data_IF_693951106482
#
_entry.id   IF_693951106482
#
_cell.length_a   1.000
_cell.length_b   1.000
_cell.length_c   1.000
_cell.angle_alpha   90.00
_cell.angle_beta   90.00
_cell.angle_gamma   90.00
#
_symmetry.space_group_name_H-M   'P 1'
#
loop_
_entity.id
_entity.type
_entity.pdbx_description
1 polymer ?
#
# COMPACT_ATOMS: atom_id res chain seq x y z
N UNK A 1 -34.63 -25.83 16.16
CA UNK A 1 -34.00 -24.59 16.22
C UNK A 1 -32.77 -24.02 16.40
N UNK A 2 -31.71 -25.46 16.36
CA UNK A 2 -30.21 -25.43 16.21
C UNK A 2 -29.62 -25.15 15.16
N UNK A 3 -30.45 -25.61 13.92
CA UNK A 3 -29.79 -25.83 12.53
C UNK A 3 -29.89 -24.14 11.63
N UNK A 4 -30.46 -23.16 12.38
CA UNK A 4 -30.70 -22.26 11.72
C UNK A 4 -30.02 -20.97 12.39
N UNK A 5 -28.92 -21.18 13.44
CA UNK A 5 -27.97 -20.46 13.74
C UNK A 5 -26.48 -20.70 13.37
N UNK A 6 -25.99 -21.96 12.35
CA UNK A 6 -25.21 -21.85 12.29
C UNK A 6 -25.10 -21.57 11.01
N UNK A 7 -26.04 -21.00 10.06
CA UNK A 7 -26.11 -20.21 8.64
C UNK A 7 -26.06 -18.87 8.85
N UNK A 8 -26.27 -18.15 10.08
CA UNK A 8 -26.25 -16.61 10.60
C UNK A 8 -24.47 -16.16 10.49
N UNK A 9 -23.87 -17.50 10.83
CA UNK A 9 -22.50 -17.75 11.53
C UNK A 9 -21.35 -17.27 10.86
N UNK A 10 -22.40 -17.81 9.06
CA UNK A 10 -21.49 -17.95 7.88
C UNK A 10 -21.68 -16.90 6.58
N UNK A 11 -22.63 -16.10 6.97
CA UNK A 11 -22.53 -14.87 6.22
C UNK A 11 -21.81 -13.52 6.52
N UNK A 12 -20.99 -13.12 5.73
CA UNK A 12 -20.32 -12.00 5.52
C UNK A 12 -19.03 -11.85 6.54
N UNK A 13 -18.22 -12.42 6.34
CA UNK A 13 -16.53 -12.22 6.20
C UNK A 13 -16.33 -12.54 4.98
N UNK A 14 -16.65 -12.18 3.71
CA UNK A 14 -15.96 -11.74 2.76
C UNK A 14 -15.01 -10.84 2.68
N UNK A 15 -14.04 -10.63 3.34
CA UNK A 15 -12.69 -9.85 3.19
C UNK A 15 -12.30 -10.14 1.77
N UNK A 16 -13.13 -8.86 1.00
CA UNK A 16 -13.09 -8.60 -0.16
C UNK A 16 -11.71 -7.51 -0.03
N UNK A 17 -10.83 -7.34 -1.59
CA UNK A 17 -9.68 -6.32 -1.45
C UNK A 17 -10.44 -5.49 -2.57
N UNK A 18 -10.46 -4.11 -3.14
CA UNK A 18 -10.42 -3.39 -4.23
C UNK A 18 -11.61 -2.51 -3.68
N UNK A 19 -12.18 -2.34 -2.72
CA UNK A 19 -13.50 -2.07 -2.77
C UNK A 19 -13.55 -0.35 -1.73
N UNK A 20 -13.00 0.54 -1.93
CA UNK A 20 -12.83 1.51 -1.11
C UNK A 20 -14.30 2.20 -0.74
N UNK A 21 -13.89 2.50 0.97
CA UNK A 21 -15.12 3.03 0.93
C UNK A 21 -15.06 4.37 0.79
N UNK A 22 -14.37 4.86 0.62
CA UNK A 22 -14.53 6.09 -0.15
C UNK A 22 -14.45 6.02 -1.64
N UNK A 23 -15.39 6.34 -2.03
CA UNK A 23 -15.68 6.22 -3.89
C UNK A 23 -14.56 7.00 -4.92
N UNK A 24 -13.99 6.47 -5.87
CA UNK A 24 -13.24 7.24 -6.19
C UNK A 24 -13.71 8.28 -7.34
N UNK A 25 -13.56 9.40 -7.58
CA UNK A 25 -13.65 10.30 -8.78
C UNK A 25 -13.22 9.82 -10.01
N UNK A 26 -14.08 8.94 -10.53
CA UNK A 26 -12.76 8.65 -12.00
C UNK A 26 -13.08 9.48 -12.99
N UNK A 27 -11.73 10.50 -13.02
CA UNK A 27 -11.36 11.31 -13.70
C UNK A 27 -10.04 10.64 -15.09
N UNK A 28 -9.54 11.97 -15.46
CA UNK A 28 -8.30 11.36 -16.43
C UNK A 28 -7.25 11.95 -15.40
N UNK A 29 -6.09 10.62 -16.03
CA UNK A 29 -4.89 10.76 -15.40
C UNK A 29 -3.47 11.70 -15.71
N UNK A 30 -3.67 11.90 -17.16
CA UNK A 30 -3.03 12.70 -17.93
C UNK A 30 -3.83 14.40 -17.20
N UNK A 31 -2.79 15.80 -17.03
CA UNK A 31 -3.28 16.32 -16.38
C UNK A 31 -4.76 16.15 -15.44
N UNK A 32 -4.49 15.17 -14.26
CA UNK A 32 -5.13 15.05 -13.65
C UNK A 32 -5.17 16.08 -12.16
N UNK A 33 -6.47 15.81 -11.60
CA UNK A 33 -6.70 16.59 -10.24
C UNK A 33 -6.09 15.58 -8.97
N UNK A 34 -6.41 16.73 -7.86
CA UNK A 34 -6.43 16.03 -6.14
C UNK A 34 -6.96 14.49 -6.15
N UNK A 35 -7.29 13.89 -5.78
CA UNK A 35 -8.11 13.07 -6.04
C UNK A 35 -8.60 13.23 -4.61
N UNK A 36 -10.04 12.21 -4.83
CA UNK A 36 -10.86 12.26 -3.48
C UNK A 36 -10.32 12.08 -2.17
N UNK A 37 -10.02 12.51 -1.40
CA UNK A 37 -9.23 12.01 0.38
C UNK A 37 -9.38 10.66 0.34
N UNK A 38 -8.32 9.92 0.31
CA UNK A 38 -8.82 8.27 0.98
C UNK A 38 -9.81 7.31 0.03
N UNK A 39 -9.47 7.92 -1.38
CA UNK A 39 -10.00 7.33 -2.25
C UNK A 39 -9.73 5.80 -2.65
N UNK A 40 -8.32 5.72 -2.98
CA UNK A 40 -7.67 4.57 -2.91
C UNK A 40 -6.93 4.32 -1.60
N UNK A 41 -7.06 3.44 -1.02
CA UNK A 41 -6.85 2.98 0.24
C UNK A 41 -5.99 2.38 -0.08
N UNK A 42 -5.49 1.85 -0.85
CA UNK A 42 -4.18 0.48 -0.87
C UNK A 42 -3.08 1.42 -1.24
N UNK A 43 -3.50 2.67 -1.76
CA UNK A 43 -1.81 3.92 -2.04
C UNK A 43 -0.98 3.82 -1.18
N UNK A 44 0.26 3.37 -1.53
CA UNK A 44 1.42 3.52 -0.37
C UNK A 44 2.13 4.64 -0.74
N UNK A 45 2.94 5.06 0.12
CA UNK A 45 4.21 6.27 -0.13
C UNK A 45 5.65 5.54 0.22
N UNK A 46 6.11 4.97 -1.14
CA UNK A 46 7.69 4.08 -0.40
C UNK A 46 8.38 5.17 -0.14
N UNK A 47 9.00 5.65 1.65
CA UNK A 47 10.02 6.61 1.53
C UNK A 47 11.45 5.37 2.18
N UNK A 48 11.73 6.29 1.84
CA UNK A 48 13.45 5.93 2.78
C UNK A 48 14.23 6.52 3.22
N UNK A 49 15.54 6.38 4.33
CA UNK A 49 16.11 6.98 4.75
C UNK A 49 16.94 8.21 4.56
N UNK A 50 17.15 9.24 4.54
CA UNK A 50 17.89 10.37 3.70
C UNK A 50 18.87 10.76 4.65
N UNK A 51 19.54 10.00 5.70
CA UNK A 51 20.39 10.46 6.51
C UNK A 51 19.58 11.00 7.73
N UNK A 52 18.44 10.52 8.13
CA UNK A 52 18.04 10.87 9.41
C UNK A 52 16.48 11.60 8.68
N UNK A 53 16.34 11.59 7.59
CA UNK A 53 14.98 12.72 7.16
C UNK A 53 14.38 11.53 6.41
N UNK A 54 13.08 11.18 6.19
CA UNK A 54 12.28 10.13 5.50
C UNK A 54 11.85 11.18 4.12
N UNK A 55 12.58 10.64 2.84
CA UNK A 55 11.75 11.05 1.66
C UNK A 55 10.97 10.03 0.89
N UNK A 56 10.07 10.24 0.70
CA UNK A 56 9.03 9.72 -0.58
C UNK A 56 10.40 9.46 -2.07
N UNK A 57 10.32 8.54 -2.69
CA UNK A 57 10.66 8.00 -3.72
C UNK A 57 9.99 7.24 -4.63
N UNK A 58 8.59 6.07 -4.19
CA UNK A 58 8.18 5.45 -5.04
C UNK A 58 7.03 5.50 -4.62
N UNK A 59 5.32 5.11 -4.79
CA UNK A 59 4.09 4.32 -4.97
C UNK A 59 4.78 2.58 -4.61
N UNK A 60 2.87 2.20 -4.16
CA UNK A 60 3.29 0.84 -3.82
C UNK A 60 1.78 0.79 -3.72
N UNK A 61 1.51 -0.63 -3.61
CA UNK A 61 -0.35 -1.02 -3.59
C UNK A 61 -0.13 -1.68 -2.04
N UNK A 62 -1.35 -1.98 -1.32
CA UNK A 62 -0.74 -2.60 -0.15
C UNK A 62 -1.65 -3.52 -0.91
N UNK A 63 -1.99 -5.32 -0.50
CA UNK A 63 -2.48 -6.29 -1.33
C UNK A 63 -2.63 -7.40 -0.51
N UNK A 64 -1.84 -7.02 1.28
CA UNK A 64 -2.59 -7.66 2.55
C UNK A 64 -2.11 -6.76 3.45
N UNK A 65 -2.18 -7.37 4.54
CA UNK A 65 -2.09 -6.49 6.19
C UNK A 65 -0.34 -6.62 6.22
N UNK A 66 0.43 -7.30 5.61
CA UNK A 66 1.80 -7.14 5.88
C UNK A 66 2.59 -7.21 4.56
N UNK A 67 2.20 -6.88 3.46
CA UNK A 67 2.83 -7.07 1.99
C UNK A 67 1.88 -5.74 1.22
N UNK A 68 3.41 -5.28 0.70
CA UNK A 68 3.30 -4.03 -0.76
C UNK A 68 3.82 -4.57 -1.83
N UNK A 69 3.18 -4.50 -2.78
CA UNK A 69 3.58 -4.95 -4.33
C UNK A 69 4.04 -3.29 -4.42
N UNK A 70 5.29 -3.67 -5.19
CA UNK A 70 6.11 -2.00 -6.08
C UNK A 70 6.64 -2.02 -6.73
N UNK A 71 7.96 -1.77 -7.69
CA UNK A 71 8.26 -1.99 -9.06
C UNK A 71 9.64 -2.24 -8.36
N UNK A 72 9.95 -3.22 -9.13
CA UNK A 72 11.95 -3.50 -8.57
C UNK A 72 12.75 -2.17 -8.94
N UNK A 73 12.59 -1.14 -9.79
CA UNK A 73 13.81 -0.39 -9.71
C UNK A 73 13.43 0.89 -8.87
N UNK A 74 12.70 0.70 -8.06
CA UNK A 74 12.27 1.68 -7.17
C UNK A 74 13.46 1.42 -5.70
N UNK A 75 13.80 -0.19 -5.59
CA UNK A 75 14.45 -0.92 -4.68
C UNK A 75 16.10 -0.65 -4.75
N UNK A 76 16.80 -0.32 -3.50
CA UNK A 76 17.87 -0.16 -3.32
C UNK A 76 18.44 -0.97 -2.68
N UNK A 77 19.85 -2.03 -2.64
CA UNK A 77 20.24 -2.59 -1.15
C UNK A 77 20.70 -1.58 -0.45
N UNK A 78 21.53 -0.72 -0.51
CA UNK A 78 22.55 0.21 0.45
C UNK A 78 21.13 1.47 0.84
N UNK A 79 19.46 1.41 0.66
CA UNK A 79 18.22 2.41 1.25
C UNK A 79 17.75 1.19 2.48
N UNK A 80 17.34 2.39 3.98
CA UNK A 80 16.58 1.40 4.43
C UNK A 80 14.94 2.06 4.04
N UNK A 81 14.54 1.31 4.10
CA UNK A 81 12.54 1.52 3.98
C UNK A 81 11.85 1.43 4.53
N UNK A 82 10.62 2.65 4.05
CA UNK A 82 9.19 2.54 5.43
C UNK A 82 7.99 3.17 4.31
N UNK A 83 7.30 2.11 4.00
CA UNK A 83 5.75 2.74 3.68
C UNK A 83 5.17 3.26 4.56
N UNK A 84 4.58 4.27 4.12
CA UNK A 84 3.39 5.28 4.56
C UNK A 84 2.19 4.78 4.38
N UNK A 85 0.72 4.57 4.67
CA UNK A 85 -0.33 4.46 4.27
C UNK A 85 -1.48 5.31 5.26
N UNK A 86 -2.48 5.04 4.54
CA UNK A 86 -4.00 6.39 4.97
C UNK A 86 -3.29 7.64 4.60
N UNK A 87 -2.75 8.31 3.52
CA UNK A 87 -2.21 9.46 3.28
C UNK A 87 -2.34 10.44 2.17
N UNK A 88 -2.78 10.95 2.10
CA UNK A 88 -2.97 12.02 0.84
C UNK A 88 -2.04 13.09 0.87
N UNK A 89 -1.73 13.79 1.69
CA UNK A 89 -0.58 14.94 1.21
C UNK A 89 0.28 14.08 2.28
N UNK A 90 1.78 14.16 1.37
CA UNK A 90 2.87 14.02 1.32
C UNK A 90 3.97 15.22 2.39
N UNK A 91 3.22 16.46 2.60
CA UNK A 91 3.83 18.02 3.31
C UNK A 91 3.03 17.67 4.65
N UNK A 92 1.79 17.08 5.19
CA UNK A 92 1.29 17.61 6.38
C UNK A 92 1.06 16.24 6.87
N UNK A 93 0.91 16.06 8.16
CA UNK A 93 0.66 15.19 9.26
C UNK A 93 -1.35 14.61 9.11
N UNK A 94 -1.74 13.79 8.60
CA UNK A 94 -3.13 13.16 8.44
C UNK A 94 -3.30 12.04 9.96
N UNK A 95 -4.43 12.30 10.03
CA UNK A 95 -5.00 11.76 11.36
C UNK A 95 -5.03 10.41 10.44
N UNK A 96 -4.83 9.25 11.10
CA UNK A 96 -5.05 7.97 10.48
C UNK A 96 -4.11 7.72 9.20
N UNK A 97 -3.26 8.12 9.67
CA UNK A 97 -1.97 7.57 8.63
C UNK A 97 -0.76 6.62 9.26
N UNK A 98 -0.44 5.34 8.53
CA UNK A 98 0.39 4.51 9.48
C UNK A 98 1.72 4.65 8.48
N UNK A 99 2.65 4.96 9.30
CA UNK A 99 3.93 4.49 9.01
C UNK A 99 5.06 3.21 9.67
N UNK A 100 5.22 2.21 8.48
CA UNK A 100 5.30 1.25 8.67
C UNK A 100 6.97 0.50 8.48
N UNK A 101 8.04 -0.38 9.04
CA UNK A 101 8.98 0.11 8.49
C UNK A 101 8.92 -1.57 7.18
N UNK A 102 9.77 -1.51 6.30
CA UNK A 102 9.84 -2.92 5.52
C UNK A 102 10.99 -3.82 6.38
N UNK A 103 10.77 -4.88 6.66
CA UNK A 103 11.67 -6.04 6.89
C UNK A 103 12.26 -6.85 5.92
N UNK A 104 11.77 -6.73 4.98
CA UNK A 104 12.51 -7.67 3.86
C UNK A 104 11.57 -6.71 2.24
N UNK A 105 12.64 -6.64 1.57
CA UNK A 105 12.14 -6.38 -0.03
C UNK A 105 12.83 -7.34 -0.81
N UNK A 106 11.98 -8.02 -1.26
CA UNK A 106 12.10 -9.25 -2.40
C UNK A 106 12.29 -8.89 -3.70
N UNK A 107 13.04 -8.25 -4.28
CA UNK A 107 12.70 -8.46 -6.13
C UNK A 107 13.00 -9.21 -7.13
N UNK A 108 11.90 -9.31 -7.83
CA UNK A 108 11.65 -10.25 -8.79
C UNK A 108 13.35 -10.78 -9.23
N UNK A 109 14.06 -12.52 -9.18
CA UNK A 109 14.83 -12.75 -9.35
C UNK A 109 15.56 -12.44 -10.53
N UNK A 110 14.41 -12.38 -11.88
CA UNK A 110 14.73 -11.79 -13.06
C UNK A 110 14.46 -10.21 -13.25
N UNK A 111 14.92 -9.79 -12.41
CA UNK A 111 14.43 -7.96 -12.68
C UNK A 111 15.89 -7.54 -13.56
N UNK A 112 15.79 -7.06 -14.98
CA UNK A 112 16.41 -6.51 -15.66
C UNK A 112 16.39 -4.69 -15.75
N UNK A 113 17.12 -4.12 -15.32
CA UNK A 113 17.31 -2.86 -15.30
C UNK A 113 17.55 -2.16 -16.67
N UNK A 114 18.61 -3.12 -17.48
CA UNK A 114 18.52 -2.58 -18.78
C UNK A 114 17.54 -2.50 -19.50
N UNK A 115 17.10 -3.44 -19.69
CA UNK A 115 15.58 -4.00 -20.87
C UNK A 115 14.38 -3.52 -19.54
N UNK A 116 14.07 -3.03 -18.91
CA UNK A 116 13.10 -2.78 -17.70
C UNK A 116 11.91 -4.36 -17.56
N UNK A 117 12.76 -5.39 -17.74
CA UNK A 117 11.78 -6.39 -17.61
C UNK A 117 11.91 -7.09 -16.21
N UNK A 118 10.47 -7.68 -15.68
CA UNK A 118 10.28 -8.01 -14.28
C UNK A 118 10.20 -7.33 -13.93
N UNK A 119 9.90 -5.89 -14.04
CA UNK A 119 10.09 -4.77 -12.91
C UNK A 119 8.67 -4.54 -11.80
N UNK A 120 8.92 -5.87 -10.94
CA UNK A 120 8.38 -5.97 -9.80
C UNK A 120 8.85 -6.42 -8.57
N UNK A 121 8.47 -6.28 -7.06
CA UNK A 121 9.05 -6.28 -5.75
C UNK A 121 7.99 -6.08 -5.16
N UNK A 122 8.10 -7.31 -4.49
CA UNK A 122 7.12 -7.58 -3.12
C UNK A 122 8.44 -6.62 -1.33
N UNK A 123 7.67 -5.95 -1.04
CA UNK A 123 8.09 -5.71 0.73
C UNK A 123 7.10 -5.91 1.63
N UNK A 124 7.82 -6.88 2.18
CA UNK A 124 7.10 -7.49 3.63
C UNK A 124 7.45 -6.48 4.76
N UNK A 125 6.40 -5.96 5.34
CA UNK A 125 6.08 -4.94 6.63
C UNK A 125 6.50 -5.64 8.00
N UNK A 126 7.35 -5.09 8.63
CA UNK A 126 7.43 -5.75 9.86
C UNK A 126 6.56 -5.67 11.06
N UNK A 127 5.53 -4.91 10.78
CA UNK A 127 4.27 -4.90 11.66
C UNK A 127 2.76 -5.30 10.39
N UNK A 128 2.09 -6.00 10.40
CA UNK A 128 1.07 -5.73 9.92
C UNK A 128 -0.01 -4.60 10.35
N UNK A 129 -0.84 -3.98 9.33
CA UNK A 129 -1.04 -2.67 9.42
C UNK A 129 -3.09 -3.12 9.92
N UNK A 130 -3.67 -2.53 10.50
CA UNK A 130 -5.11 -2.55 10.40
C UNK A 130 -5.84 -1.78 9.89
N UNK A 131 -6.97 -2.55 9.05
CA UNK A 131 -7.38 -2.17 8.10
C UNK A 131 -8.58 -1.19 8.25
N UNK A 132 -8.77 0.02 8.23
CA UNK A 132 -10.06 1.16 7.86
C UNK A 132 -10.63 1.33 6.93
N UNK A 133 -11.13 2.53 7.18
CA UNK A 133 -11.67 3.38 5.65
C UNK A 133 -10.71 3.79 5.08
N UNK A 134 -9.71 3.81 5.30
CA UNK A 134 -8.82 4.72 5.03
C UNK A 134 -7.14 4.09 4.62
N UNK A 135 -7.65 2.73 5.02
CA UNK A 135 -6.03 1.65 4.59
C UNK A 135 -6.66 0.28 4.27
N UNK A 136 -6.65 0.05 3.07
CA UNK A 136 -7.31 -1.44 2.64
C UNK A 136 -6.58 -2.16 1.52
#
# INVERSE_FOLDING_TARGET
MFKLLCALLLVAQAYGCGRPTYVPNISRVVGGEDVRPHSWPWQVSLQYDKKGVWAHTCGGTLIDANWVLTAAHCISSTRTYRVVLGKQNLKAAEAGEVAVAVEKAIVHEKWNSLFIINDIALLKLAEPVEFSDTIQ
#
